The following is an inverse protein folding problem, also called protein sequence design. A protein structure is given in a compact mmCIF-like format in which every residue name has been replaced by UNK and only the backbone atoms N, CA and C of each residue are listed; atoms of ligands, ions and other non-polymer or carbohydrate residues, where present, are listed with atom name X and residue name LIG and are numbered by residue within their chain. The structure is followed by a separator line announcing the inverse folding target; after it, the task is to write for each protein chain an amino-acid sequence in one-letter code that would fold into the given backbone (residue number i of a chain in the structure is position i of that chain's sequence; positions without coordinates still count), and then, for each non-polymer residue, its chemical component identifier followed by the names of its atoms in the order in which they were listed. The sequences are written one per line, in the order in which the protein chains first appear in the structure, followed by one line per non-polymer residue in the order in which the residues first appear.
data_IF_219756379807
#
_entry.id   IF_219756379807
#
_cell.length_a   1.000
_cell.length_b   1.000
_cell.length_c   1.000
_cell.angle_alpha   90.00
_cell.angle_beta   90.00
_cell.angle_gamma   90.00
#
_symmetry.space_group_name_H-M   'P 1'
#
loop_
_entity.id
_entity.type
_entity.pdbx_description
1 polymer ?
#
# COMPACT_ATOMS: atom_id res chain seq x y z
N UNK A 1 3.04 59.11 45.41
CA UNK A 1 3.28 57.82 45.24
C UNK A 1 2.58 57.35 44.40
N UNK A 2 3.58 56.93 43.36
CA UNK A 2 3.64 56.33 41.86
C UNK A 2 2.84 54.58 41.38
N UNK A 3 2.52 54.54 41.19
CA UNK A 3 2.47 53.30 41.03
C UNK A 3 2.80 52.63 39.39
N UNK A 4 4.30 52.04 39.45
CA UNK A 4 4.55 51.38 37.95
C UNK A 4 3.99 50.28 37.87
N UNK A 5 3.06 49.90 36.89
CA UNK A 5 3.26 48.71 36.38
C UNK A 5 3.76 48.49 35.12
N UNK A 6 3.87 46.86 35.85
CA UNK A 6 5.13 46.16 35.16
C UNK A 6 4.15 45.43 34.13
N UNK A 7 4.64 45.67 33.32
CA UNK A 7 3.77 44.59 31.94
C UNK A 7 4.88 42.98 31.75
N UNK A 8 4.03 42.06 32.03
CA UNK A 8 4.88 40.69 31.91
C UNK A 8 4.67 40.83 30.29
N UNK A 9 5.14 41.08 29.60
CA UNK A 9 5.66 40.15 28.18
C UNK A 9 5.44 38.70 28.37
N UNK A 10 4.08 38.17 27.49
CA UNK A 10 3.63 36.59 27.40
C UNK A 10 5.34 36.62 26.52
N UNK A 11 6.01 35.04 26.51
CA UNK A 11 6.73 34.62 25.41
C UNK A 11 5.45 34.84 24.07
N UNK A 12 5.84 34.91 23.16
CA UNK A 12 5.68 34.24 21.62
C UNK A 12 5.56 32.59 21.57
N UNK A 13 4.74 32.13 21.51
CA UNK A 13 4.41 30.76 21.20
C UNK A 13 5.01 30.74 19.71
N UNK A 14 5.83 29.85 19.41
CA UNK A 14 6.45 29.79 18.30
C UNK A 14 5.44 28.77 17.10
N UNK A 15 4.81 29.33 16.44
CA UNK A 15 3.92 28.01 15.85
C UNK A 15 4.51 27.22 15.42
N UNK A 16 4.61 25.99 16.09
CA UNK A 16 5.49 24.78 15.59
C UNK A 16 4.56 24.94 14.23
N UNK A 17 5.53 23.83 13.61
CA UNK A 17 5.26 23.67 11.54
C UNK A 17 4.25 23.09 11.41
N UNK A 18 3.33 22.61 10.67
CA UNK A 18 2.90 21.79 10.65
C UNK A 18 3.26 20.98 10.00
N UNK A 19 2.71 19.23 10.56
CA UNK A 19 3.81 18.12 10.75
C UNK A 19 4.68 17.80 9.04
N UNK A 20 3.18 18.21 8.06
CA UNK A 20 4.09 17.86 6.57
C UNK A 20 5.20 18.89 6.22
N UNK A 21 5.12 19.88 7.17
CA UNK A 21 6.01 20.78 6.68
C UNK A 21 7.58 21.03 7.44
N UNK A 22 7.81 20.18 8.48
CA UNK A 22 8.81 19.76 8.88
C UNK A 22 9.56 19.16 8.47
N UNK A 23 11.04 18.78 8.27
CA UNK A 23 12.33 18.43 7.76
C UNK A 23 12.27 16.52 8.11
N UNK A 24 12.04 15.55 7.25
CA UNK A 24 12.06 14.36 7.74
C UNK A 24 13.46 13.47 7.25
N UNK A 25 14.34 13.28 8.45
CA UNK A 25 15.45 12.42 7.92
C UNK A 25 15.45 11.37 7.32
N UNK A 26 14.06 10.50 6.98
CA UNK A 26 14.19 9.95 5.99
C UNK A 26 13.82 10.43 4.56
N UNK A 27 13.70 11.58 4.51
CA UNK A 27 13.50 12.53 2.62
C UNK A 27 14.92 13.42 2.66
N UNK A 28 15.78 13.06 3.80
CA UNK A 28 16.94 14.07 3.14
C UNK A 28 17.50 15.14 3.99
N UNK A 29 16.07 15.71 4.90
CA UNK A 29 15.88 16.62 5.28
C UNK A 29 15.10 17.60 4.71
N UNK A 30 14.54 17.11 3.18
CA UNK A 30 13.11 17.68 2.95
C UNK A 30 11.98 17.79 4.25
N UNK A 31 10.88 18.48 3.34
CA UNK A 31 9.59 17.95 4.40
C UNK A 31 9.12 17.30 3.08
N UNK A 32 7.99 16.49 4.20
CA UNK A 32 7.07 15.74 2.78
C UNK A 32 6.76 16.45 1.54
N UNK A 33 5.97 17.47 2.04
CA UNK A 33 5.12 18.75 0.81
C UNK A 33 6.63 18.92 0.26
N UNK A 34 7.74 19.53 0.21
CA UNK A 34 8.54 19.30 -0.65
C UNK A 34 8.93 18.52 -1.48
N UNK A 35 8.87 16.92 -1.06
CA UNK A 35 9.23 15.93 -1.46
C UNK A 35 8.02 15.83 -2.93
N UNK A 36 6.66 15.27 -2.20
CA UNK A 36 5.78 15.36 -3.01
C UNK A 36 5.54 16.33 -3.88
N UNK A 37 5.86 17.62 -3.86
CA UNK A 37 5.79 18.93 -5.33
C UNK A 37 7.51 18.34 -5.80
N UNK A 38 8.76 17.88 -5.80
CA UNK A 38 9.69 17.82 -6.56
C UNK A 38 9.89 16.80 -7.30
N UNK A 39 9.81 15.52 -6.28
CA UNK A 39 9.38 13.84 -6.44
C UNK A 39 8.70 13.02 -6.99
N UNK A 40 7.37 13.20 -6.17
CA UNK A 40 6.70 12.15 -6.48
C UNK A 40 5.87 12.59 -7.83
N UNK A 41 5.46 10.55 -8.10
CA UNK A 41 5.61 10.88 -9.97
C UNK A 41 6.12 11.83 -10.54
N UNK A 42 7.48 12.05 -10.46
CA UNK A 42 8.41 12.67 -11.41
C UNK A 42 9.43 12.01 -11.60
N UNK A 43 10.41 12.48 -10.71
CA UNK A 43 11.87 12.10 -10.82
C UNK A 43 12.69 11.26 -9.66
N UNK A 44 13.26 10.67 -10.04
CA UNK A 44 14.00 9.60 -8.89
C UNK A 44 14.71 10.47 -7.84
N UNK A 45 15.07 10.08 -6.57
CA UNK A 45 15.95 10.60 -6.07
C UNK A 45 16.86 9.80 -5.04
N UNK A 46 17.68 9.52 -4.73
CA UNK A 46 18.99 8.98 -3.75
C UNK A 46 19.16 9.93 -2.71
N UNK A 47 18.67 9.46 -1.83
CA UNK A 47 19.15 10.00 -0.06
C UNK A 47 19.43 8.82 0.71
N UNK A 48 21.10 9.82 0.95
CA UNK A 48 21.76 9.15 2.08
C UNK A 48 21.25 9.05 3.30
N UNK A 49 22.04 7.85 4.14
CA UNK A 49 21.89 7.87 5.47
C UNK A 49 20.10 8.48 5.45
N UNK A 50 19.70 7.98 5.05
CA UNK A 50 17.75 7.87 5.45
C UNK A 50 17.56 7.45 6.68
N UNK A 51 18.38 6.40 6.84
CA UNK A 51 18.02 5.46 7.95
C UNK A 51 19.24 5.48 8.90
N UNK A 52 19.38 5.50 10.14
CA UNK A 52 20.41 5.31 10.73
C UNK A 52 20.51 3.97 11.85
N UNK A 53 21.46 2.92 12.16
CA UNK A 53 20.52 1.90 12.79
C UNK A 53 19.78 0.90 11.77
N UNK A 54 19.16 -0.19 12.47
CA UNK A 54 17.63 -0.92 12.47
C UNK A 54 16.77 -0.24 12.49
N UNK A 55 16.05 -0.43 11.15
CA UNK A 55 15.02 0.92 10.55
C UNK A 55 13.77 -0.16 10.73
N UNK A 56 13.90 -1.24 11.48
CA UNK A 56 12.53 -2.15 12.20
C UNK A 56 12.53 -3.18 11.11
N UNK A 57 13.45 -3.40 9.89
CA UNK A 57 13.02 -4.74 9.22
C UNK A 57 13.42 -5.90 9.90
N UNK A 58 13.02 -6.80 9.74
CA UNK A 58 13.62 -8.52 9.73
C UNK A 58 14.97 -8.51 9.64
N UNK A 59 15.57 -9.43 10.74
CA UNK A 59 16.91 -10.13 10.33
C UNK A 59 16.86 -11.10 8.84
N UNK A 60 17.66 -11.74 8.46
CA UNK A 60 17.95 -12.60 7.53
C UNK A 60 16.86 -13.81 7.96
N UNK A 61 16.98 -14.73 9.28
CA UNK A 61 16.85 -15.84 9.61
C UNK A 61 15.27 -15.22 9.70
N UNK A 62 15.10 -14.06 10.30
CA UNK A 62 13.40 -13.95 10.55
C UNK A 62 12.42 -13.87 8.96
N UNK A 63 13.12 -13.41 8.43
CA UNK A 63 12.99 -13.31 6.68
C UNK A 63 12.79 -14.74 5.94
N UNK A 64 13.56 -15.66 6.07
CA UNK A 64 13.47 -17.14 5.97
C UNK A 64 12.35 -17.85 6.72
N UNK A 65 12.73 -17.66 7.86
CA UNK A 65 11.07 -17.82 8.33
C UNK A 65 10.01 -17.77 8.27
N UNK A 66 9.74 -16.78 7.41
CA UNK A 66 8.68 -15.68 7.09
C UNK A 66 7.76 -16.46 5.66
N UNK A 67 9.55 -16.85 4.38
CA UNK A 67 9.48 -17.36 3.81
C UNK A 67 8.68 -18.98 3.53
N UNK A 68 9.65 -19.29 4.51
CA UNK A 68 8.98 -21.00 4.74
C UNK A 68 7.11 -20.97 4.76
N UNK A 69 6.61 -19.93 5.53
CA UNK A 69 5.03 -20.27 5.83
C UNK A 69 4.17 -19.94 4.85
N UNK A 70 2.78 -20.82 4.59
CA UNK A 70 1.94 -21.00 3.40
C UNK A 70 1.15 -19.64 3.09
N UNK A 71 1.30 -18.81 4.42
CA UNK A 71 0.07 -18.05 4.21
C UNK A 71 1.12 -15.94 3.83
N UNK A 72 2.08 -16.76 3.52
CA UNK A 72 3.23 -15.76 3.14
C UNK A 72 4.03 -15.61 1.58
N UNK A 73 3.86 -14.66 0.71
CA UNK A 73 3.74 -15.12 -0.73
C UNK A 73 5.60 -14.78 -0.40
N UNK A 74 6.10 -15.71 -1.54
CA UNK A 74 7.57 -15.78 -1.45
C UNK A 74 8.23 -16.22 -2.73
N UNK A 75 9.24 -15.93 -3.20
CA UNK A 75 9.59 -15.89 -4.77
C UNK A 75 11.68 -16.56 -3.95
N UNK A 76 11.62 -17.49 -5.06
CA UNK A 76 13.53 -17.74 -4.91
C UNK A 76 13.77 -17.67 -6.53
N UNK A 77 14.15 -16.39 -6.96
CA UNK A 77 15.07 -16.47 -8.20
C UNK A 77 16.48 -16.97 -8.25
N UNK A 78 17.07 -17.36 -9.18
CA UNK A 78 18.62 -17.54 -9.93
C UNK A 78 18.42 -17.43 -11.14
N UNK A 79 19.73 -16.81 -11.26
CA UNK A 79 20.68 -16.71 -12.40
C UNK A 79 21.63 -17.20 -12.64
N UNK A 80 22.29 -18.72 -12.90
CA UNK A 80 22.85 -19.78 -12.72
C UNK A 80 23.64 -19.74 -14.26
N UNK A 81 24.60 -19.28 -13.91
CA UNK A 81 25.67 -19.28 -15.67
C UNK A 81 24.27 -19.07 -17.09
N UNK A 82 23.43 -17.85 -16.43
CA UNK A 82 22.97 -17.29 -17.57
C UNK A 82 21.58 -17.74 -17.28
N UNK A 83 21.25 -18.77 -16.85
CA UNK A 83 19.93 -19.23 -16.89
C UNK A 83 19.16 -18.79 -15.82
N UNK A 84 18.13 -17.97 -15.95
CA UNK A 84 17.33 -17.83 -14.98
C UNK A 84 16.32 -19.06 -14.24
N UNK A 85 15.83 -18.70 -13.37
CA UNK A 85 15.11 -19.78 -12.83
C UNK A 85 14.13 -18.99 -11.25
N UNK A 86 12.89 -19.26 -11.79
CA UNK A 86 12.08 -18.64 -10.70
C UNK A 86 11.51 -20.33 -10.17
N UNK A 87 11.38 -19.91 -8.34
CA UNK A 87 10.51 -20.98 -7.35
C UNK A 87 9.20 -20.01 -6.33
N UNK A 88 7.97 -19.98 -6.69
CA UNK A 88 7.14 -19.63 -6.27
C UNK A 88 7.39 -20.39 -4.36
N UNK A 89 7.02 -19.27 -3.73
CA UNK A 89 6.54 -19.99 -2.40
C UNK A 89 5.92 -20.91 -1.70
N UNK A 90 5.29 -22.00 -0.44
CA UNK A 90 6.75 -21.86 0.30
C UNK A 90 8.01 -21.90 0.53
N UNK A 91 9.03 -21.61 0.82
CA UNK A 91 10.29 -21.86 0.76
C UNK A 91 11.05 -22.04 1.83
N UNK A 92 10.87 -23.69 1.89
CA UNK A 92 11.51 -24.42 3.13
C UNK A 92 13.10 -23.83 3.40
N UNK A 93 13.80 -23.86 4.09
CA UNK A 93 15.14 -23.77 4.45
C UNK A 93 16.10 -24.16 3.07
N UNK A 94 15.50 -26.14 3.55
CA UNK A 94 16.02 -26.62 2.55
C UNK A 94 16.15 -27.00 1.38
N UNK A 95 15.43 -25.80 0.60
CA UNK A 95 15.23 -25.19 -0.48
C UNK A 95 15.79 -24.36 -1.36
N UNK A 96 16.69 -23.79 -0.54
CA UNK A 96 17.17 -22.50 -1.24
C UNK A 96 18.95 -22.82 -0.92
N UNK A 97 19.47 -22.32 -1.83
CA UNK A 97 21.04 -22.44 -2.54
C UNK A 97 21.88 -22.32 -1.39
N UNK A 98 22.91 -22.96 -1.12
CA UNK A 98 23.82 -22.41 -0.25
C UNK A 98 24.19 -20.94 -0.14
N UNK A 99 24.13 -20.47 1.60
CA UNK A 99 24.89 -19.09 1.19
C UNK A 99 25.87 -18.55 0.59
N UNK A 100 26.82 -19.06 0.42
CA UNK A 100 27.79 -19.14 -0.26
C UNK A 100 28.13 -19.25 -1.57
N UNK A 101 27.00 -19.55 -2.32
CA UNK A 101 26.85 -19.72 -3.71
C UNK A 101 26.27 -17.88 -3.89
N UNK A 102 27.14 -17.02 -5.26
CA UNK A 102 26.30 -16.45 -5.74
C UNK A 102 25.23 -16.46 -6.82
N UNK A 103 24.57 -15.58 -7.33
CA UNK A 103 23.59 -14.66 -8.36
C UNK A 103 22.23 -15.98 -7.61
N UNK A 104 22.04 -15.71 -6.42
CA UNK A 104 20.45 -15.95 -6.07
C UNK A 104 19.86 -15.37 -5.30
N UNK A 105 18.85 -14.70 -5.20
CA UNK A 105 17.95 -13.80 -4.46
C UNK A 105 16.37 -14.60 -3.82
N UNK A 106 16.16 -14.45 -2.95
CA UNK A 106 14.68 -14.79 -2.57
C UNK A 106 13.94 -13.39 -1.94
N UNK A 107 12.66 -13.45 -2.28
CA UNK A 107 11.83 -11.96 -2.17
C UNK A 107 10.82 -12.72 -0.98
N UNK A 108 10.04 -11.87 0.51
CA UNK A 108 9.18 -11.81 0.54
C UNK A 108 8.31 -10.87 0.97
N UNK A 109 6.73 -11.25 0.45
CA UNK A 109 6.11 -9.81 -0.29
C UNK A 109 4.94 -9.63 1.48
N UNK A 110 4.75 -8.58 1.62
CA UNK A 110 3.68 -8.16 2.65
C UNK A 110 4.55 -8.81 4.06
N UNK A 111 5.36 -8.46 3.96
CA UNK A 111 6.48 -8.18 5.18
C UNK A 111 5.41 -7.18 6.34
N UNK A 112 5.49 -6.42 6.14
CA UNK A 112 4.87 -5.45 7.42
C UNK A 112 3.18 -6.23 7.66
N UNK A 113 2.82 -6.98 7.29
CA UNK A 113 1.36 -8.03 7.82
C UNK A 113 1.84 -8.83 8.64
N UNK A 114 3.03 -9.57 8.88
CA UNK A 114 3.64 -10.54 9.45
C UNK A 114 4.92 -9.74 10.72
N UNK A 115 5.19 -8.43 10.47
CA UNK A 115 6.40 -8.20 11.19
C UNK A 115 6.78 -6.66 12.02
N UNK A 116 6.36 -6.51 13.07
CA UNK A 116 6.09 -5.36 14.02
C UNK A 116 6.34 -4.32 13.45
N UNK A 117 7.58 -4.26 13.53
CA UNK A 117 8.71 -3.37 13.11
C UNK A 117 8.71 -2.88 11.15
N UNK A 118 8.34 -4.01 10.31
CA UNK A 118 8.26 -3.89 9.15
C UNK A 118 6.83 -2.84 9.19
N UNK A 119 5.76 -3.16 10.09
CA UNK A 119 4.82 -2.52 9.75
C UNK A 119 4.73 -1.24 10.24
N UNK A 120 5.78 -1.02 11.48
CA UNK A 120 5.74 0.79 11.72
C UNK A 120 6.54 1.50 11.22
N UNK A 121 7.61 0.67 10.16
CA UNK A 121 8.23 1.29 9.05
C UNK A 121 7.51 1.87 8.32
N UNK A 122 6.28 1.16 7.92
CA UNK A 122 5.71 1.38 6.70
C UNK A 122 4.76 2.60 7.03
N UNK A 123 3.82 2.46 8.59
CA UNK A 123 3.77 4.05 9.19
C UNK A 123 4.57 5.27 8.93
N UNK A 124 5.69 5.66 8.82
CA UNK A 124 6.81 6.57 8.16
C UNK A 124 6.78 6.80 6.87
N UNK A 125 5.77 6.26 6.13
CA UNK A 125 5.26 6.69 4.93
C UNK A 125 4.15 7.35 4.39
N UNK A 126 3.13 7.37 5.73
CA UNK A 126 1.50 7.59 5.71
C UNK A 126 1.89 9.59 5.20
N UNK A 127 2.54 10.21 4.88
CA UNK A 127 2.90 11.27 4.62
C UNK A 127 2.18 11.42 2.69
N UNK A 128 1.97 9.83 2.20
CA UNK A 128 0.92 9.56 1.54
C UNK A 128 -0.18 9.17 1.64
N UNK A 129 -1.30 9.05 0.90
CA UNK A 129 -2.58 8.44 1.38
C UNK A 129 -2.06 7.21 1.53
N UNK A 130 -2.88 6.35 2.52
CA UNK A 130 -3.15 5.07 2.68
C UNK A 130 -3.88 4.77 0.96
N UNK A 131 -4.91 4.66 0.59
CA UNK A 131 -5.24 4.60 -0.23
C UNK A 131 -3.78 4.00 -1.47
N UNK A 132 -3.17 4.41 -1.44
CA UNK A 132 -1.65 4.42 -2.21
C UNK A 132 -0.80 3.78 -1.65
N UNK A 133 -0.97 3.37 -0.28
CA UNK A 133 0.45 2.23 0.16
C UNK A 133 -0.35 1.07 -0.12
N UNK A 134 0.68 -0.09 -0.69
CA UNK A 134 0.55 -1.24 -1.08
C UNK A 134 0.78 -1.89 -0.06
N UNK A 135 2.81 -2.50 0.36
CA UNK A 135 3.38 -3.18 1.11
C UNK A 135 4.74 -3.03 1.25
N UNK A 136 5.01 -3.65 2.09
CA UNK A 136 6.61 -3.96 2.35
C UNK A 136 7.37 -5.52 1.92
N UNK A 137 7.58 -5.48 0.45
CA UNK A 137 8.87 -6.26 0.31
C UNK A 137 9.82 -6.30 0.46
N UNK A 138 10.80 -7.55 0.71
CA UNK A 138 11.97 -7.67 1.31
C UNK A 138 12.46 -8.58 0.10
N UNK A 139 14.14 -8.26 -0.19
CA UNK A 139 14.58 -9.08 -0.68
C UNK A 139 15.91 -9.30 0.00
N UNK A 140 16.33 -10.67 0.03
CA UNK A 140 17.79 -11.02 0.67
C UNK A 140 18.38 -11.74 -0.61
N UNK A 141 19.61 -10.92 -0.91
CA UNK A 141 20.59 -11.61 -2.13
C UNK A 141 22.02 -11.48 -1.66
N UNK A 142 22.43 -13.00 -2.60
CA UNK A 142 24.02 -13.41 -2.63
C UNK A 142 24.53 -12.58 -3.29
N UNK A 143 26.05 -12.35 -3.08
CA UNK A 143 26.61 -11.82 -4.78
C UNK A 143 26.28 -11.66 -5.77
N UNK A 144 26.45 -10.84 -6.55
CA UNK A 144 26.04 -10.64 -8.17
C UNK A 144 24.37 -11.02 -8.37
N UNK A 145 23.94 -11.30 -7.25
CA UNK A 145 22.16 -11.13 -7.29
C UNK A 145 21.78 -10.31 -7.97
N UNK A 146 20.46 -10.31 -8.55
CA UNK A 146 19.48 -9.32 -8.71
C UNK A 146 17.90 -10.21 -9.34
N UNK A 147 17.33 -9.58 -9.60
CA UNK A 147 15.91 -10.12 -10.58
C UNK A 147 15.80 -9.49 -12.15
N UNK A 148 17.01 -8.93 -12.53
CA UNK A 148 17.38 -8.18 -13.83
C UNK A 148 16.83 -7.00 -14.12
N UNK A 149 16.84 -6.41 -15.23
CA UNK A 149 16.72 -5.08 -15.75
C UNK A 149 15.02 -4.93 -16.07
N UNK A 150 14.35 -4.45 -15.02
CA UNK A 150 12.51 -4.18 -15.03
C UNK A 150 12.09 -3.18 -14.77
N UNK A 151 10.68 -2.77 -15.19
CA UNK A 151 10.22 -1.51 -14.55
C UNK A 151 8.86 -1.76 -14.02
N UNK A 152 8.62 -0.50 -13.13
CA UNK A 152 7.34 -1.09 -11.75
C UNK A 152 6.57 0.27 -12.65
N UNK A 153 4.65 -0.17 -12.58
CA UNK A 153 3.89 1.03 -12.73
C UNK A 153 3.91 1.83 -11.94
N UNK A 154 4.10 1.66 -10.51
CA UNK A 154 4.33 1.62 -9.18
C UNK A 154 5.23 3.10 -8.84
N UNK A 155 4.91 3.75 -7.73
CA UNK A 155 6.48 4.74 -7.12
C UNK A 155 6.71 3.36 -6.16
N UNK A 156 8.34 3.28 -5.93
CA UNK A 156 8.83 2.73 -4.57
C UNK A 156 10.09 3.18 -4.17
N UNK A 157 10.13 3.27 -2.82
CA UNK A 157 10.96 3.31 -2.34
C UNK A 157 11.92 2.36 -1.83
N UNK A 158 13.42 2.34 -1.85
CA UNK A 158 14.02 1.22 -2.32
C UNK A 158 15.05 1.29 -1.12
N UNK A 159 15.10 0.89 0.13
CA UNK A 159 15.65 1.10 1.55
C UNK A 159 17.12 0.02 1.64
N UNK A 160 18.34 0.14 1.40
CA UNK A 160 19.24 -0.52 1.23
C UNK A 160 19.73 -0.50 3.22
N UNK A 161 19.16 -1.92 3.71
CA UNK A 161 19.25 -2.52 4.79
C UNK A 161 20.38 -2.87 5.59
N UNK A 162 20.57 -3.88 4.67
CA UNK A 162 22.38 -4.41 5.01
C UNK A 162 22.92 -5.06 3.61
N UNK A 163 24.23 -4.66 3.69
CA UNK A 163 25.67 -4.75 2.65
C UNK A 163 25.20 -3.79 1.80
N UNK A 164 25.45 -3.96 0.51
CA UNK A 164 25.78 -3.25 -0.71
C UNK A 164 24.48 -3.48 -2.11
N UNK A 165 24.15 -2.42 -2.30
CA UNK A 165 23.66 -2.86 -3.58
C UNK A 165 23.90 -1.42 -4.70
N UNK A 166 24.27 -2.22 -6.11
CA UNK A 166 24.54 -1.24 -7.66
C UNK A 166 22.90 -1.30 -8.15
N UNK A 167 22.69 0.07 -8.21
CA UNK A 167 21.35 0.25 -8.73
C UNK A 167 21.87 1.16 -10.04
N UNK A 168 21.52 0.76 -11.27
CA UNK A 168 21.36 1.41 -12.76
C UNK A 168 19.73 1.33 -12.91
N UNK A 169 19.70 2.82 -13.08
CA UNK A 169 18.28 3.61 -13.47
C UNK A 169 18.34 3.99 -14.82
N UNK A 170 17.19 4.18 -15.37
CA UNK A 170 16.79 4.64 -16.72
C UNK A 170 15.47 4.90 -16.88
N UNK A 171 15.18 6.24 -17.94
CA UNK A 171 13.59 6.11 -18.43
C UNK A 171 13.84 5.22 -19.44
N UNK A 172 12.95 4.38 -19.49
CA UNK A 172 12.40 3.66 -20.86
C UNK A 172 11.33 4.00 -21.40
N UNK A 173 12.06 4.89 -22.29
CA UNK A 173 11.84 5.51 -23.62
C UNK A 173 11.59 4.46 -25.32
N UNK A 174 10.46 3.78 -25.52
CA UNK A 174 10.02 3.22 -26.59
C UNK A 174 10.10 2.20 -26.41
N UNK A 175 10.91 1.05 -26.85
CA UNK A 175 10.67 -0.40 -26.80
C UNK A 175 10.42 -0.95 -25.26
N UNK A 176 9.67 -1.83 -24.69
CA UNK A 176 9.48 -1.96 -23.75
C UNK A 176 9.28 -3.98 -23.63
N UNK A 177 10.10 -4.20 -25.19
CA UNK A 177 10.08 -5.31 -24.98
C UNK A 177 10.95 -6.15 -24.28
N UNK A 178 10.62 -7.71 -23.95
CA UNK A 178 11.11 -8.23 -22.49
C UNK A 178 11.82 -9.34 -23.59
N UNK A 179 13.04 -10.00 -22.32
CA UNK A 179 13.32 -11.32 -23.18
C UNK A 179 12.52 -12.35 -23.29
N UNK A 180 12.18 -13.34 -24.54
CA UNK A 180 11.21 -13.80 -24.57
C UNK A 180 12.52 -15.44 -23.64
N UNK A 181 10.82 -16.08 -23.47
CA UNK A 181 11.17 -17.33 -22.56
C UNK A 181 11.85 -17.39 -21.26
N UNK A 182 12.01 -16.36 -20.75
CA UNK A 182 11.92 -15.85 -19.38
C UNK A 182 11.35 -16.32 -18.35
N UNK A 183 11.43 -16.77 -17.00
CA UNK A 183 10.43 -17.16 -16.11
C UNK A 183 10.20 -15.56 -15.62
N UNK A 184 11.11 -14.90 -15.54
CA UNK A 184 11.44 -13.56 -15.09
C UNK A 184 11.20 -12.32 -16.40
N UNK A 185 10.24 -11.42 -15.69
CA UNK A 185 9.82 -10.22 -17.06
C UNK A 185 11.30 -8.92 -16.88
N UNK A 186 12.26 -9.36 -17.51
CA UNK A 186 13.39 -8.54 -18.12
C UNK A 186 13.35 -8.26 -19.24
N UNK A 187 13.66 -6.90 -19.39
CA UNK A 187 13.77 -5.90 -20.35
C UNK A 187 15.11 -6.33 -21.40
N UNK A 188 14.60 -6.58 -22.51
CA UNK A 188 15.44 -7.20 -23.60
C UNK A 188 16.98 -5.69 -23.70
N UNK A 189 16.14 -4.73 -23.93
CA UNK A 189 16.72 -3.34 -24.42
C UNK A 189 17.11 -2.42 -23.15
N UNK A 190 17.78 -2.60 -21.55
CA UNK A 190 18.13 -1.56 -20.84
C UNK A 190 18.85 -0.94 -20.91
N UNK A 191 18.41 0.93 -21.05
CA UNK A 191 19.77 1.59 -20.73
C UNK A 191 20.25 2.54 -19.67
N UNK A 192 21.16 2.16 -18.88
CA UNK A 192 21.27 2.81 -17.64
C UNK A 192 21.63 4.83 -18.26
N UNK A 193 20.65 5.82 -17.61
CA UNK A 193 20.94 6.68 -17.41
C UNK A 193 22.00 7.20 -16.41
N UNK A 194 21.60 6.51 -15.13
CA UNK A 194 22.78 7.04 -13.46
C UNK A 194 22.68 5.60 -13.00
N UNK A 195 23.91 5.71 -11.97
CA UNK A 195 23.70 4.31 -11.12
C UNK A 195 23.99 5.31 -9.84
N UNK A 196 23.61 4.28 -9.45
CA UNK A 196 23.80 4.29 -7.61
C UNK A 196 23.91 2.90 -6.94
N UNK A 197 25.29 3.32 -5.79
CA UNK A 197 25.81 2.35 -4.92
C UNK A 197 25.42 2.82 -4.14
N UNK A 198 24.25 2.10 -3.56
CA UNK A 198 23.40 1.90 -1.99
C UNK A 198 24.38 1.17 -1.05
N UNK A 199 24.73 1.58 0.20
CA UNK A 199 25.19 1.59 1.41
C UNK A 199 23.88 1.14 2.35
N UNK A 200 24.23 0.40 3.53
CA UNK A 200 23.02 0.26 4.79
C UNK A 200 22.78 1.53 5.27
N UNK A 201 21.66 2.05 4.86
CA UNK A 201 21.06 3.30 5.15
C UNK A 201 20.66 4.36 4.35
N UNK A 202 20.88 3.64 3.07
CA UNK A 202 20.71 4.70 2.22
C UNK A 202 19.45 4.20 1.86
N UNK A 203 18.45 5.32 0.70
CA UNK A 203 17.19 5.30 0.38
C UNK A 203 17.04 6.01 -1.04
N UNK A 204 16.54 5.04 -2.48
CA UNK A 204 16.59 5.42 -3.27
C UNK A 204 15.07 5.53 -3.89
N UNK A 205 14.35 6.00 -4.47
CA UNK A 205 13.28 6.79 -4.81
C UNK A 205 12.95 6.53 -6.34
N UNK A 206 11.92 5.89 -6.80
CA UNK A 206 11.87 5.50 -8.32
C UNK A 206 10.60 6.06 -8.87
N UNK A 207 9.95 6.44 -9.34
CA UNK A 207 8.36 6.88 -9.85
C UNK A 207 8.31 5.96 -10.99
N UNK A 208 6.90 5.32 -11.40
CA UNK A 208 6.19 4.74 -12.14
C UNK A 208 7.05 4.85 -13.85
N UNK A 209 7.52 3.51 -14.30
CA UNK A 209 7.89 4.01 -15.29
C UNK A 209 9.55 3.92 -16.14
N UNK A 210 10.15 4.16 -14.68
CA UNK A 210 11.74 4.38 -14.41
C UNK A 210 12.10 2.47 -14.49
N UNK A 211 13.19 2.19 -15.35
CA UNK A 211 13.88 0.88 -15.78
C UNK A 211 14.71 0.76 -14.60
N UNK A 212 14.87 -0.48 -14.27
CA UNK A 212 16.40 -0.38 -13.10
C UNK A 212 16.42 -1.94 -12.69
N UNK A 213 17.74 -1.44 -12.49
CA UNK A 213 18.74 -3.32 -12.36
C UNK A 213 19.20 -2.84 -11.09
N UNK A 214 18.91 -3.87 -9.54
CA UNK A 214 19.20 -3.89 -8.62
C UNK A 214 20.82 -5.25 -9.23
N UNK A 215 21.73 -5.01 -8.25
CA UNK A 215 22.65 -6.34 -8.47
C UNK A 215 23.43 -6.08 -7.28
N UNK A 216 23.27 -7.09 -6.32
CA UNK A 216 24.01 -6.86 -5.17
C UNK A 216 25.50 -7.15 -5.05
N UNK A 217 26.06 -6.07 -4.03
CA UNK A 217 27.63 -5.79 -4.51
C UNK A 217 28.09 -7.11 -2.89
N UNK A 218 28.47 -7.64 -3.14
CA UNK A 218 29.49 -8.67 -1.62
C UNK A 218 28.16 -9.57 -1.11
N UNK A 219 28.53 -10.24 -0.47
CA UNK A 219 27.28 -11.26 0.93
C UNK A 219 26.18 -10.06 1.54
N UNK A 220 24.96 -10.95 2.06
CA UNK A 220 24.62 -10.23 3.03
C UNK A 220 23.57 -9.07 2.04
N UNK A 221 22.81 -8.87 0.86
CA UNK A 221 22.35 -7.57 0.24
C UNK A 221 21.46 -8.23 1.05
N UNK A 222 20.77 -7.06 1.60
CA UNK A 222 18.85 -7.02 1.79
C UNK A 222 18.41 -5.15 1.44
N UNK A 223 17.46 -5.59 1.02
CA UNK A 223 16.64 -4.32 0.40
C UNK A 223 15.31 -4.26 0.88
N UNK A 224 14.93 -3.46 1.29
CA UNK A 224 13.49 -3.40 1.67
C UNK A 224 12.89 -2.31 1.00
N UNK A 225 11.54 -2.92 0.30
CA UNK A 225 10.93 -2.17 -0.82
C UNK A 225 9.48 -1.69 -0.19
N UNK A 226 9.62 -0.35 -0.36
CA UNK A 226 7.82 0.07 -0.05
C UNK A 226 7.02 0.71 -0.86
N UNK A 227 6.18 -0.29 -1.17
CA UNK A 227 5.38 -0.12 -2.97
C UNK A 227 4.50 0.92 -2.60
N UNK A 228 3.99 1.55 -3.71
CA UNK A 228 2.30 2.14 -3.95
C UNK A 228 1.63 1.47 -4.83
N UNK A 229 0.32 1.79 -4.63
CA UNK A 229 -0.43 1.48 -5.63
C UNK A 229 -0.40 2.17 -6.77
N UNK A 230 -0.92 2.19 -7.83
CA UNK A 230 -1.23 3.20 -9.02
C UNK A 230 -2.08 2.17 -9.81
N UNK A 231 -3.78 2.31 -9.70
CA UNK A 231 -4.46 1.61 -10.09
C UNK A 231 -4.37 2.27 -11.73
N UNK A 232 -4.86 1.34 -12.73
CA UNK A 232 -5.01 1.65 -13.99
C UNK A 232 -6.51 2.10 -13.88
N UNK A 233 -7.09 2.85 -14.87
CA UNK A 233 -8.22 3.02 -15.21
C UNK A 233 -8.98 1.71 -15.64
N UNK A 234 -8.56 1.23 -16.32
CA UNK A 234 -9.54 0.32 -16.67
C UNK A 234 -9.94 -1.00 -15.40
N UNK A 235 -9.27 -1.04 -14.74
CA UNK A 235 -8.77 -1.89 -13.20
C UNK A 235 -9.77 -1.13 -12.46
N UNK A 236 -9.86 0.17 -12.30
CA UNK A 236 -11.00 0.87 -11.35
C UNK A 236 -12.38 0.67 -12.28
N UNK A 237 -12.55 0.75 -13.35
CA UNK A 237 -13.50 0.78 -14.19
C UNK A 237 -14.18 -0.72 -13.99
N UNK A 238 -13.50 -1.87 -14.08
CA UNK A 238 -14.07 -3.33 -13.67
C UNK A 238 -14.41 -3.32 -12.42
N UNK A 239 -13.36 -2.89 -11.48
CA UNK A 239 -14.24 -3.19 -10.00
C UNK A 239 -15.17 -2.82 -9.94
N UNK A 240 -15.16 -1.08 -9.77
CA UNK A 240 -16.54 -0.48 -9.67
C UNK A 240 -18.19 -1.36 -10.22
N UNK A 241 -17.80 -1.16 -11.55
CA UNK A 241 -18.94 -1.71 -12.41
C UNK A 241 -19.51 -3.20 -11.95
N UNK A 242 -18.89 -4.05 -11.68
CA UNK A 242 -19.04 -5.40 -11.18
C UNK A 242 -19.60 -4.72 -9.44
N UNK A 243 -19.62 -4.24 -8.60
CA UNK A 243 -19.44 -4.15 -7.31
C UNK A 243 -20.74 -3.00 -7.23
N UNK A 244 -20.85 -2.09 -8.09
CA UNK A 244 -22.32 -1.35 -8.33
C UNK A 244 -23.35 -2.30 -8.86
N UNK A 245 -22.83 -3.12 -9.87
CA UNK A 245 -23.86 -3.13 -10.63
C UNK A 245 -24.55 -4.67 -9.36
N UNK A 246 -23.65 -5.51 -8.45
CA UNK A 246 -24.29 -6.38 -7.76
C UNK A 246 -25.06 -5.39 -6.41
N UNK A 247 -24.92 -4.50 -5.83
CA UNK A 247 -25.60 -3.41 -5.32
C UNK A 247 -26.89 -2.67 -6.45
N UNK A 248 -26.94 -2.57 -7.64
CA UNK A 248 -28.32 -1.88 -8.29
C UNK A 248 -29.62 -2.78 -8.39
N UNK A 249 -30.29 -2.26 -7.35
CA UNK A 249 -31.82 -2.68 -7.28
C UNK A 249 -32.66 -1.71 -7.97
N UNK A 250 -33.34 -1.76 -9.66
CA UNK A 250 -33.80 -1.35 -10.21
C UNK A 250 -34.69 -2.15 -11.18
N UNK A 251 -36.19 -2.67 -10.52
CA UNK A 251 -36.88 -3.81 -11.42
C UNK A 251 -37.57 -2.98 -12.46
N UNK A 252 -37.02 -2.13 -12.75
CA UNK A 252 -37.94 -1.58 -14.17
C UNK A 252 -38.01 -2.59 -15.20
N UNK A 253 -38.91 -2.85 -15.74
CA UNK A 253 -38.51 -3.95 -17.00
C UNK A 253 -39.21 -2.80 -18.35
N UNK A 254 -38.26 -3.14 -19.06
CA UNK A 254 -38.18 -2.72 -20.42
C UNK A 254 -39.64 -2.57 -21.40
N UNK A 255 -40.33 -2.19 -21.89
CA UNK A 255 -41.95 -1.50 -22.38
C UNK A 255 -41.47 -0.80 -23.56
N UNK A 256 -42.52 -1.60 -24.67
CA UNK A 256 -42.73 -0.72 -26.19
C UNK A 256 -43.84 -1.18 -26.61
N UNK A 257 -44.51 -0.77 -26.01
CA UNK A 257 -46.34 -0.59 -26.16
C UNK A 257 -46.63 0.12 -28.27
N UNK A 258 -45.40 0.73 -28.17
CA UNK A 258 -45.31 1.39 -29.38
C UNK A 258 -45.11 0.25 -30.99
N UNK A 259 -44.35 -0.77 -30.22
CA UNK A 259 -43.08 -1.43 -31.69
C UNK A 259 -44.41 -1.58 -32.63
N UNK A 260 -43.46 -1.46 -33.56
CA UNK A 260 -44.38 -1.77 -35.20
C UNK A 260 -44.32 -3.13 -35.57
N UNK A 261 -44.87 -3.76 -36.12
CA UNK A 261 -43.88 -5.14 -36.78
C UNK A 261 -42.98 -4.80 -37.56
N UNK A 262 -41.91 -6.15 -37.64
CA UNK A 262 -40.85 -5.83 -38.06
C UNK A 262 -40.50 -6.62 -39.56
N UNK A 263 -40.37 -6.40 -40.05
CA UNK A 263 -39.18 -7.28 -41.58
C UNK A 263 -38.34 -7.64 -41.36
N UNK A 264 -37.58 -6.99 -40.53
CA UNK A 264 -35.82 -7.53 -40.12
C UNK A 264 -35.93 -8.03 -38.02
N UNK A 265 -36.20 -9.08 -38.25
CA UNK A 265 -36.59 -10.12 -37.35
C UNK A 265 -35.23 -9.75 -36.06
N UNK A 266 -34.19 -9.82 -36.29
CA UNK A 266 -32.77 -9.91 -36.60
C UNK A 266 -32.15 -8.78 -35.76
N UNK A 267 -32.75 -7.49 -36.25
CA UNK A 267 -32.49 -5.87 -35.42
C UNK A 267 -33.06 -5.97 -34.15
N UNK A 268 -32.36 -4.93 -33.53
CA UNK A 268 -32.37 -4.89 -31.69
C UNK A 268 -32.83 -3.55 -32.32
N UNK A 269 -34.24 -3.41 -31.56
CA UNK A 269 -34.88 -1.94 -31.47
C UNK A 269 -34.18 -0.89 -30.63
N UNK A 270 -34.16 0.15 -31.13
CA UNK A 270 -33.23 1.05 -31.18
C UNK A 270 -33.89 1.92 -29.40
N UNK A 271 -35.39 1.59 -28.96
CA UNK A 271 -35.70 1.59 -27.97
C UNK A 271 -35.03 0.98 -26.54
N UNK A 272 -34.80 0.05 -27.42
CA UNK A 272 -34.00 -1.45 -26.57
C UNK A 272 -32.79 -0.91 -26.22
N UNK A 273 -32.14 -0.47 -27.06
CA UNK A 273 -30.60 0.34 -27.26
C UNK A 273 -30.67 1.48 -26.25
N UNK A 274 -31.89 2.21 -26.66
CA UNK A 274 -31.53 3.66 -25.50
C UNK A 274 -32.23 3.02 -23.86
N UNK A 275 -33.34 2.17 -23.08
CA UNK A 275 -32.93 1.67 -21.90
C UNK A 275 -31.90 0.96 -21.52
N UNK A 276 -31.12 0.06 -22.18
CA UNK A 276 -29.92 -0.41 -21.86
C UNK A 276 -28.96 0.61 -21.36
N UNK A 277 -28.84 1.68 -22.20
CA UNK A 277 -28.05 3.05 -22.03
C UNK A 277 -28.81 3.43 -20.81
N UNK A 278 -29.64 4.09 -20.61
CA UNK A 278 -30.21 4.58 -19.61
C UNK A 278 -29.67 4.14 -18.41
N UNK A 279 -30.16 2.13 -18.14
CA UNK A 279 -29.71 1.66 -17.18
C UNK A 279 -28.18 1.84 -16.65
N UNK A 280 -27.60 1.86 -17.64
CA UNK A 280 -25.90 1.91 -17.29
C UNK A 280 -26.02 3.36 -16.72
N UNK A 281 -26.43 4.42 -17.28
CA UNK A 281 -26.20 5.72 -16.61
C UNK A 281 -26.27 5.61 -14.97
N UNK A 282 -27.77 4.98 -15.34
CA UNK A 282 -28.41 5.30 -13.84
C UNK A 282 -27.12 4.69 -12.51
N UNK A 283 -27.09 3.55 -13.17
CA UNK A 283 -26.14 2.86 -11.97
C UNK A 283 -24.81 3.69 -11.95
N UNK A 284 -24.04 3.81 -13.63
CA UNK A 284 -22.89 5.52 -13.32
C UNK A 284 -23.11 6.78 -12.38
N UNK A 285 -23.99 7.03 -12.13
CA UNK A 285 -24.39 7.85 -11.59
C UNK A 285 -24.97 8.08 -10.17
N UNK A 286 -24.99 7.00 -9.55
CA UNK A 286 -25.04 6.37 -8.37
C UNK A 286 -23.96 7.07 -7.64
N UNK A 287 -23.77 8.31 -7.20
CA UNK A 287 -22.39 8.47 -6.21
C UNK A 287 -21.87 7.77 -4.71
N UNK A 288 -22.94 7.73 -4.37
CA UNK A 288 -23.10 6.48 -2.75
C UNK A 288 -22.88 5.36 -3.59
N UNK A 289 -23.00 4.58 -3.95
CA UNK A 289 -22.60 2.80 -4.66
C UNK A 289 -21.36 3.30 -5.02
N UNK A 290 -21.16 4.34 -5.94
CA UNK A 290 -19.53 4.62 -6.40
C UNK A 290 -18.32 4.68 -5.51
N UNK A 291 -19.34 5.28 -4.52
CA UNK A 291 -17.89 5.69 -3.01
C UNK A 291 -18.07 4.59 -2.42
N UNK A 292 -19.12 3.88 -1.80
CA UNK A 292 -18.63 2.37 -1.33
C UNK A 292 -18.13 1.46 -2.40
N UNK A 293 -18.45 1.49 -3.15
CA UNK A 293 -17.71 -0.01 -4.42
C UNK A 293 -16.21 0.58 -4.11
N UNK A 294 -16.00 1.84 -4.17
CA UNK A 294 -14.56 2.16 -4.02
C UNK A 294 -13.57 2.11 -2.92
N UNK A 295 -14.43 2.76 -1.53
CA UNK A 295 -13.79 2.47 -0.23
C UNK A 295 -13.82 0.85 -0.08
N UNK A 296 -14.33 0.02 -0.53
CA UNK A 296 -14.63 -1.26 -0.30
C UNK A 296 -13.11 -2.25 -0.92
N UNK A 297 -13.66 -1.88 -2.18
CA UNK A 297 -11.88 -2.03 -2.50
C UNK A 297 -10.80 -1.89 -2.62
N UNK A 298 -10.52 -0.16 -2.01
CA UNK A 298 -9.29 -0.16 -1.19
C UNK A 298 -8.84 -0.37 -0.21
N UNK A 299 -9.81 -1.11 0.79
CA UNK A 299 -9.62 -1.61 2.12
C UNK A 299 -9.88 -2.94 2.18
N UNK A 300 -10.25 -3.53 0.98
CA UNK A 300 -10.00 -4.94 1.40
C UNK A 300 -8.94 -6.03 1.11
N UNK A 301 -9.08 -6.50 2.27
CA UNK A 301 -7.54 -7.53 2.46
C UNK A 301 -6.71 -8.73 1.24
N UNK A 302 -5.65 -8.56 1.34
CA UNK A 302 -5.47 -9.75 0.54
C UNK A 302 -5.74 -10.69 0.60
N UNK A 303 -5.99 -11.97 -0.54
CA UNK A 303 -6.56 -12.96 -0.07
C UNK A 303 -5.36 -13.82 0.98
N UNK A 304 -4.60 -13.84 1.34
CA UNK A 304 -3.89 -14.58 1.82
C UNK A 304 -4.11 -13.96 3.82
N UNK A 305 -5.21 -13.34 3.96
CA UNK A 305 -5.31 -12.28 4.85
C UNK A 305 -6.05 -12.90 5.69
N UNK A 306 -6.00 -13.27 7.41
CA UNK A 306 -6.57 -13.92 8.11
C UNK A 306 -6.74 -13.26 9.28
N UNK A 307 -7.77 -12.48 9.76
CA UNK A 307 -7.75 -12.07 11.62
C UNK A 307 -7.86 -12.85 12.58
N UNK A 308 -7.50 -12.81 13.24
CA UNK A 308 -7.59 -13.71 14.65
C UNK A 308 -8.24 -12.92 16.27
N UNK A 309 -9.10 -12.84 16.49
CA UNK A 309 -9.54 -12.08 17.87
C UNK A 309 -9.30 -12.79 18.79
N UNK A 310 -8.77 -11.81 19.75
CA UNK A 310 -8.21 -11.85 20.92
C UNK A 310 -8.61 -12.01 21.93
N UNK A 311 -10.57 -11.71 22.09
CA UNK A 311 -11.52 -11.29 22.60
C UNK A 311 -10.74 -10.01 23.39
N UNK A 312 -12.01 -9.73 24.42
CA UNK A 312 -11.68 -8.74 25.07
C UNK A 312 -13.36 -7.86 25.60
N UNK A 313 -13.29 -6.72 26.08
CA UNK A 313 -14.40 -6.00 26.39
C UNK A 313 -13.83 -4.42 25.91
N UNK A 314 -14.79 -3.72 24.93
CA UNK A 314 -14.38 -2.26 24.38
C UNK A 314 -14.50 -1.58 25.95
N UNK A 315 -13.99 -0.50 26.24
CA UNK A 315 -13.98 0.71 27.14
C UNK A 315 -13.12 -0.09 28.16
N UNK A 316 -12.23 -1.05 28.12
CA UNK A 316 -11.72 -1.44 29.74
C UNK A 316 -10.41 -0.71 28.92
N UNK A 317 -9.82 -0.75 27.76
CA UNK A 317 -8.20 0.21 27.26
C UNK A 317 -8.67 0.81 26.18
N UNK A 318 -7.58 1.68 25.45
CA UNK A 318 -7.50 2.41 24.40
C UNK A 318 -7.50 0.98 23.75
N UNK A 319 -8.02 1.33 22.27
CA UNK A 319 -7.69 0.69 20.73
C UNK A 319 -7.11 0.58 19.77
N UNK A 320 -6.59 -0.65 19.07
CA UNK A 320 -5.77 0.14 18.12
C UNK A 320 -5.99 -1.02 16.78
N UNK A 321 -5.94 -0.71 15.50
CA UNK A 321 -5.59 -1.93 14.69
C UNK A 321 -5.30 -2.92 14.62
N UNK A 322 -5.53 -3.73 14.30
CA UNK A 322 -4.28 -4.90 13.58
C UNK A 322 -3.61 -4.49 12.32
N UNK A 323 -2.13 -4.88 12.37
CA UNK A 323 -1.53 -4.53 11.51
C UNK A 323 -1.88 -4.78 10.09
N UNK A 324 -2.80 -5.84 9.95
CA UNK A 324 -3.29 -6.33 9.03
C UNK A 324 -4.36 -5.69 8.57
N UNK A 325 -5.72 -5.01 8.99
CA UNK A 325 -6.09 -3.96 8.78
C UNK A 325 -5.94 -2.56 8.25
N UNK A 326 -7.01 -3.00 7.41
CA UNK A 326 -7.05 -1.40 6.28
C UNK A 326 -8.07 -0.79 6.48
N UNK A 327 -8.47 0.29 7.10
CA UNK A 327 -9.24 1.55 7.36
C UNK A 327 -9.41 3.09 6.99
N UNK A 328 -10.50 3.43 6.14
CA UNK A 328 -10.25 4.52 5.53
C UNK A 328 -11.28 5.43 5.70
N UNK A 329 -11.87 6.61 5.07
CA UNK A 329 -13.04 7.21 4.84
C UNK A 329 -13.28 8.34 3.69
N UNK A 330 -14.44 8.59 3.33
CA UNK A 330 -14.67 9.71 2.85
C UNK A 330 -16.25 10.38 3.06
N UNK A 331 -16.20 11.02 4.20
CA UNK A 331 -17.34 11.08 4.99
C UNK A 331 -18.73 11.68 4.17
N UNK A 332 -19.81 11.10 4.36
CA UNK A 332 -20.11 10.16 5.54
C UNK A 332 -19.30 8.80 5.65
N UNK A 333 -19.08 8.62 4.67
CA UNK A 333 -18.46 6.49 4.92
C UNK A 333 -17.23 6.55 5.34
N UNK A 334 -17.11 5.27 5.76
CA UNK A 334 -16.15 5.06 6.85
C UNK A 334 -15.87 3.23 5.81
N UNK A 335 -14.71 3.04 5.72
CA UNK A 335 -14.05 1.24 4.99
C UNK A 335 -13.33 0.90 5.54
N UNK A 336 -13.61 -0.26 6.18
CA UNK A 336 -12.94 -0.79 6.57
C UNK A 336 -12.71 -2.42 6.18
N UNK A 337 -11.38 -3.25 5.82
CA UNK A 337 -11.40 -4.78 5.33
C UNK A 337 -12.58 -5.04 4.39
N UNK A 338 -12.96 -4.25 3.22
CA UNK A 338 -14.18 -4.04 2.63
C UNK A 338 -15.53 -4.41 2.24
N UNK A 339 -15.68 -3.95 3.94
CA UNK A 339 -16.97 -3.16 4.29
C UNK A 339 -17.19 -1.63 4.33
N UNK A 340 -18.04 -1.14 3.98
CA UNK A 340 -18.52 0.29 3.80
C UNK A 340 -19.91 0.59 5.14
N UNK A 341 -19.57 1.78 6.02
CA UNK A 341 -20.35 2.29 7.39
C UNK A 341 -20.65 3.88 6.97
N UNK A 342 -21.91 3.91 7.03
CA UNK A 342 -22.46 5.20 7.29
C UNK A 342 -22.28 6.03 8.07
N UNK A 343 -21.20 6.53 8.85
CA UNK A 343 -20.79 7.73 9.86
C UNK A 343 -21.74 9.28 10.25
N UNK A 344 -21.75 9.50 11.18
CA UNK A 344 -22.56 10.64 11.39
C UNK A 344 -22.04 11.09 12.82
N UNK A 345 -22.11 12.96 13.23
CA UNK A 345 -22.67 13.07 14.13
C UNK A 345 -20.95 12.81 15.14
N UNK A 346 -20.93 12.62 16.20
CA UNK A 346 -20.16 13.06 17.45
C UNK A 346 -18.83 11.56 17.02
N UNK A 347 -19.31 10.54 16.41
CA UNK A 347 -18.49 9.63 16.47
C UNK A 347 -17.37 9.44 15.14
N UNK A 348 -17.99 10.38 14.12
CA UNK A 348 -17.17 10.85 12.85
C UNK A 348 -15.71 10.72 13.33
N UNK A 349 -15.64 11.82 13.80
CA UNK A 349 -14.64 12.27 14.51
C UNK A 349 -13.37 10.94 14.80
N UNK A 350 -14.18 10.51 15.87
CA UNK A 350 -13.12 9.70 16.85
C UNK A 350 -13.02 8.49 15.87
N UNK A 351 -13.76 7.73 14.58
CA UNK A 351 -13.18 7.07 13.90
C UNK A 351 -12.64 7.04 12.90
N UNK A 352 -12.37 8.96 12.52
CA UNK A 352 -11.66 9.20 11.30
C UNK A 352 -10.16 9.26 12.57
N UNK A 353 -10.21 9.62 13.73
CA UNK A 353 -9.10 9.59 14.54
C UNK A 353 -8.14 8.27 14.24
N UNK A 354 -9.28 7.43 15.08
CA UNK A 354 -8.95 5.36 14.73
C UNK A 354 -7.88 5.31 13.36
N UNK A 355 -8.76 5.99 11.91
CA UNK A 355 -7.94 5.65 10.67
C UNK A 355 -6.69 6.01 10.53
N UNK A 356 -6.67 7.19 11.17
CA UNK A 356 -5.55 8.07 10.93
C UNK A 356 -4.06 7.60 11.96
N UNK A 357 -5.08 7.69 12.97
CA UNK A 357 -3.49 7.07 14.16
C UNK A 357 -3.97 5.71 14.29
N UNK A 358 -4.27 5.05 13.84
CA UNK A 358 -4.68 3.36 14.18
C UNK A 358 -4.63 3.39 15.52
N UNK A 359 -4.25 4.19 16.33
CA UNK A 359 -5.20 3.89 17.75
C UNK A 359 -6.36 4.67 18.48
N UNK A 360 -6.65 4.47 19.21
CA UNK A 360 -7.39 5.86 20.28
C UNK A 360 -7.67 5.00 21.49
N UNK A 361 -7.26 6.26 22.12
CA UNK A 361 -6.79 6.24 23.62
C UNK A 361 -8.30 5.79 24.13
N UNK A 362 -8.50 5.65 25.61
CA UNK A 362 -9.34 5.01 25.98
C UNK A 362 -10.67 6.07 26.19
N UNK A 363 -9.80 7.39 27.18
CA UNK A 363 -10.68 8.65 27.05
C UNK A 363 -11.45 8.97 26.10
N UNK A 364 -10.82 8.54 24.75
CA UNK A 364 -12.11 8.62 23.59
C UNK A 364 -12.10 7.44 23.10
N UNK A 365 -12.40 6.55 23.01
CA UNK A 365 -13.02 5.12 23.30
C UNK A 365 -14.56 5.91 24.27
N UNK A 366 -14.42 6.15 25.17
CA UNK A 366 -15.53 6.24 26.48
C UNK A 366 -16.32 7.52 25.71
N UNK A 367 -16.28 8.07 24.67
CA UNK A 367 -17.48 9.18 24.22
C UNK A 367 -17.93 8.62 23.05
N UNK A 368 -17.84 7.95 22.70
CA UNK A 368 -18.53 6.75 21.78
C UNK A 368 -19.94 6.63 21.79
N UNK A 369 -20.19 6.80 20.90
CA UNK A 369 -22.32 6.09 21.01
C UNK A 369 -22.05 4.47 21.25
N UNK A 370 -23.19 4.37 22.39
CA UNK A 370 -23.37 2.81 21.82
C UNK A 370 -23.47 1.85 20.83
N UNK A 371 -24.02 2.62 20.08
CA UNK A 371 -23.92 1.85 18.60
C UNK A 371 -22.71 1.69 17.96
N UNK A 372 -21.82 3.11 18.10
CA UNK A 372 -20.19 2.88 17.91
C UNK A 372 -19.69 1.62 18.57
N UNK A 373 -19.91 1.27 19.83
CA UNK A 373 -19.30 0.74 20.95
C UNK A 373 -19.43 -0.69 20.26
N UNK A 374 -20.60 -0.94 19.88
CA UNK A 374 -21.17 -1.96 19.68
C UNK A 374 -20.36 -2.57 17.85
N UNK A 375 -19.85 -1.38 17.30
CA UNK A 375 -19.97 -2.12 16.20
C UNK A 375 -18.36 -2.08 16.08
N UNK A 376 -17.04 -1.43 17.18
CA UNK A 376 -16.05 -1.55 17.30
C UNK A 376 -15.91 -2.78 18.17
N UNK A 377 -16.34 -3.12 19.09
CA UNK A 377 -16.69 -4.65 19.65
C UNK A 377 -16.49 -6.31 18.49
N UNK A 378 -17.81 -5.54 17.71
CA UNK A 378 -17.45 -6.73 16.29
C UNK A 378 -16.50 -6.84 15.73
N UNK A 379 -15.58 -5.50 15.56
CA UNK A 379 -14.61 -5.27 15.15
C UNK A 379 -13.28 -6.28 15.87
N UNK A 380 -13.60 -5.67 17.21
CA UNK A 380 -12.27 -6.73 18.02
C UNK A 380 -12.83 -8.22 18.49
N UNK A 381 -13.75 -8.86 18.20
CA UNK A 381 -14.06 -10.32 17.97
C UNK A 381 -13.55 -10.74 16.75
N UNK A 382 -13.95 -10.01 15.68
CA UNK A 382 -13.34 -10.97 14.58
C UNK A 382 -11.84 -10.18 13.98
N UNK A 383 -10.95 -9.56 15.03
CA UNK A 383 -9.16 -9.80 15.22
C UNK A 383 -9.32 -8.45 14.40
N UNK A 384 -9.92 -7.17 13.99
CA UNK A 384 -9.61 -6.35 13.06
C UNK A 384 -9.43 -5.25 13.94
N UNK A 385 -9.30 -4.72 15.46
CA UNK A 385 -8.63 -4.34 15.84
C UNK A 385 -8.50 -5.45 17.37
N UNK A 386 -7.48 -4.48 18.41
CA UNK A 386 -7.04 -5.18 19.53
C UNK A 386 -7.12 -4.12 20.54
N UNK A 387 -7.45 -4.48 21.82
CA UNK A 387 -6.69 -3.47 23.29
C UNK A 387 -5.68 -3.65 23.48
N UNK A 388 -5.17 -2.15 23.52
CA UNK A 388 -4.04 -1.84 23.26
C UNK A 388 -3.44 -2.30 25.14
N UNK A 389 -2.30 -2.96 25.39
CA UNK A 389 -1.65 -3.39 26.47
C UNK A 389 -1.59 -2.52 27.42
N UNK A 390 -1.78 -2.67 28.70
CA UNK A 390 -1.84 -1.55 29.74
C UNK A 390 -0.13 -1.66 29.96
#
# INVERSE_FOLDING_TARGET
MTFQSSSVQRPLRQASASPEKAPLQLLGGMSADQFMKKHWQKKPVCIRAAFTGNGGWPTRQELMELAEREDVESRLISSFEGQWKLKHGPLPRKSLPALKRSHWTFLVQGVNLHHAGAHELMQRFRFVPDARLDDIMISWATDQAGVGPHFDSYDVFLIQATGKRLWRIGRQKGDRSLVPGLPVRILANFEAEEEFLLEAGDMLYLPPGWAHDGIAVGSDCMTVSVGFRVPKRADVATELAGRMADAFEDDTLYRDPQQQATQEPSRIPDELIEFAHESLLRMATDTDSMMCALGEWLTEPKPQVWFEGKGGVMGSTGIELDAKTNMQYSSPWLFINGESFEVGGKDEKWLQLLANQRQLPLNAVKKLSPGASEVLQDWLDQGWLHLVAK
#
